data_IF_656115509199
#
_entry.id   IF_656115509199
#
_cell.length_a   1.000
_cell.length_b   1.000
_cell.length_c   1.000
_cell.angle_alpha   90.00
_cell.angle_beta   90.00
_cell.angle_gamma   90.00
#
_symmetry.space_group_name_H-M   'P 1'
#
loop_
_entity.id
_entity.type
_entity.pdbx_description
1 polymer ?
#
# COMPACT_ATOMS: atom_id res chain seq x y z
N UNK A 1 -5.72 -11.32 -16.74
CA UNK A 1 -5.61 -11.13 -15.55
C UNK A 1 -5.73 -9.57 -15.47
N UNK A 2 -6.77 -9.28 -14.95
CA UNK A 2 -7.59 -7.87 -14.44
C UNK A 2 -7.49 -7.53 -13.71
N UNK A 3 -6.22 -6.82 -13.72
CA UNK A 3 -5.41 -5.78 -12.17
C UNK A 3 -6.50 -4.49 -12.34
N UNK A 4 -6.20 -3.83 -11.22
CA UNK A 4 -7.07 -2.73 -10.38
C UNK A 4 -8.52 -3.04 -10.24
N UNK A 5 -8.91 -2.50 -9.29
CA UNK A 5 -8.62 -1.14 -8.40
C UNK A 5 -7.89 -1.38 -6.40
N UNK A 6 -7.16 -0.92 -6.49
CA UNK A 6 -7.32 -0.59 -4.58
C UNK A 6 -6.71 1.58 -5.28
N UNK A 7 -7.45 2.45 -4.75
CA UNK A 7 -7.47 3.46 -4.77
C UNK A 7 -7.50 4.31 -5.54
N UNK A 8 -7.92 4.23 -7.07
CA UNK A 8 -8.90 4.74 -7.88
C UNK A 8 -10.30 5.19 -7.77
N UNK A 9 -10.41 5.67 -7.09
CA UNK A 9 -11.18 7.20 -6.41
C UNK A 9 -11.45 7.87 -7.55
N UNK A 10 -12.28 7.44 -8.68
CA UNK A 10 -12.43 8.61 -9.79
C UNK A 10 -12.93 10.12 -9.40
N UNK A 11 -11.91 10.30 -9.01
CA UNK A 11 -11.65 11.79 -9.12
C UNK A 11 -12.38 12.55 -10.27
N UNK A 12 -13.45 11.89 -10.77
CA UNK A 12 -14.61 13.33 -11.49
C UNK A 12 -14.61 14.46 -11.16
N UNK A 13 -13.43 15.38 -11.98
CA UNK A 13 -13.11 16.90 -12.03
C UNK A 13 -14.67 16.89 -12.52
N UNK A 14 -15.17 17.83 -11.90
CA UNK A 14 -16.92 18.54 -12.30
C UNK A 14 -16.96 19.32 -13.80
N UNK A 15 -17.52 18.91 -14.97
CA UNK A 15 -17.60 19.55 -15.97
C UNK A 15 -17.62 21.56 -16.09
N UNK A 16 -17.06 22.08 -16.66
CA UNK A 16 -16.49 23.73 -16.50
C UNK A 16 -17.95 23.99 -16.71
N UNK A 17 -18.71 24.54 -15.41
CA UNK A 17 -19.99 25.04 -15.74
C UNK A 17 -19.32 26.71 -16.77
N UNK A 18 -20.20 26.57 -18.10
CA UNK A 18 -20.46 27.45 -18.40
C UNK A 18 -20.86 28.60 -18.20
N UNK A 19 -19.86 29.50 -18.06
CA UNK A 19 -20.18 30.90 -17.92
C UNK A 19 -20.83 31.74 -18.77
N UNK A 20 -22.05 32.78 -18.54
CA UNK A 20 -22.48 32.88 -19.09
C UNK A 20 -21.91 34.59 -19.71
N UNK A 21 -21.61 34.72 -20.87
CA UNK A 21 -21.19 35.70 -21.39
C UNK A 21 -21.68 37.45 -21.08
N UNK A 22 -21.25 38.03 -20.80
CA UNK A 22 -21.84 39.33 -20.10
C UNK A 22 -21.10 40.59 -20.73
N UNK A 23 -21.29 41.25 -21.23
CA UNK A 23 -20.66 42.22 -22.13
C UNK A 23 -21.13 43.56 -20.94
N UNK A 24 -19.90 44.09 -20.92
CA UNK A 24 -20.41 45.24 -20.23
C UNK A 24 -18.60 46.23 -20.19
N UNK A 25 -18.42 47.35 -20.92
CA UNK A 25 -17.91 48.55 -21.28
C UNK A 25 -17.97 49.04 -19.76
N UNK A 26 -16.76 49.42 -19.14
CA UNK A 26 -16.37 50.80 -18.42
C UNK A 26 -14.57 50.68 -18.42
N UNK A 27 -13.99 52.52 -18.59
CA UNK A 27 -12.68 52.41 -18.56
C UNK A 27 -12.94 53.45 -17.52
N UNK A 28 -11.65 53.05 -16.62
CA UNK A 28 -10.70 54.60 -15.78
C UNK A 28 -9.89 53.90 -14.65
N UNK A 29 -8.42 54.43 -14.78
CA UNK A 29 -7.73 54.66 -13.80
C UNK A 29 -7.36 53.77 -12.84
N UNK A 30 -6.21 53.10 -12.28
CA UNK A 30 -4.74 53.70 -12.71
C UNK A 30 -4.04 53.07 -10.95
N UNK A 31 -2.73 53.11 -11.38
CA UNK A 31 -1.56 53.04 -10.14
C UNK A 31 -1.45 52.06 -9.75
N UNK A 32 0.02 51.45 -10.50
CA UNK A 32 0.43 49.95 -9.62
C UNK A 32 1.55 49.72 -10.76
N UNK A 33 2.92 50.33 -11.02
CA UNK A 33 3.92 49.60 -11.80
C UNK A 33 4.09 48.15 -11.73
N UNK A 34 3.65 47.86 -12.77
CA UNK A 34 4.35 46.25 -13.41
C UNK A 34 5.50 46.46 -13.80
N UNK A 35 6.21 45.15 -13.00
CA UNK A 35 7.29 45.16 -12.92
C UNK A 35 7.19 43.88 -14.68
N UNK A 36 8.20 43.50 -15.87
CA UNK A 36 7.86 43.05 -16.71
C UNK A 36 7.57 41.75 -16.13
N UNK A 37 6.52 40.99 -16.25
CA UNK A 37 5.97 39.55 -15.53
C UNK A 37 6.31 38.52 -16.89
N UNK A 38 7.77 38.13 -16.30
CA UNK A 38 8.06 36.65 -16.72
C UNK A 38 7.09 35.51 -16.84
N UNK A 39 7.05 34.62 -17.64
CA UNK A 39 6.10 34.07 -18.31
C UNK A 39 5.26 32.88 -17.14
N UNK A 40 4.84 33.20 -16.33
CA UNK A 40 3.89 32.51 -15.29
C UNK A 40 3.53 31.57 -15.47
N UNK A 41 4.65 30.43 -15.10
CA UNK A 41 4.19 28.70 -14.85
C UNK A 41 2.81 29.06 -14.20
N UNK A 42 1.93 28.86 -14.61
CA UNK A 42 0.03 28.50 -13.64
C UNK A 42 0.21 27.17 -12.95
N UNK A 43 1.69 26.86 -12.43
CA UNK A 43 1.75 25.70 -11.80
C UNK A 43 2.57 25.83 -10.27
N UNK A 44 3.17 26.98 -10.43
CA UNK A 44 3.97 27.49 -9.35
C UNK A 44 3.06 27.03 -8.01
N UNK A 45 3.68 26.44 -7.16
CA UNK A 45 2.88 26.71 -5.81
C UNK A 45 3.02 27.51 -5.05
N UNK A 46 1.91 28.44 -4.00
CA UNK A 46 1.36 29.33 -3.24
C UNK A 46 2.78 29.44 -2.27
N UNK A 47 3.51 28.44 -1.70
CA UNK A 47 4.58 28.39 -0.90
C UNK A 47 5.76 28.55 -1.80
N UNK A 48 5.68 28.87 -2.87
CA UNK A 48 7.02 29.61 -3.85
C UNK A 48 7.63 31.35 -3.24
N UNK A 49 5.69 32.12 -3.10
CA UNK A 49 5.68 33.31 -2.64
C UNK A 49 5.72 33.60 -1.35
N UNK A 50 6.33 32.77 -0.39
CA UNK A 50 6.16 32.87 1.29
C UNK A 50 7.74 32.66 1.48
N UNK A 51 8.70 32.01 0.51
CA UNK A 51 10.12 31.92 0.37
C UNK A 51 10.31 32.94 -0.05
N UNK A 52 10.25 33.69 -1.57
CA UNK A 52 10.40 34.61 -2.02
C UNK A 52 10.09 35.99 -1.62
N UNK A 53 9.30 35.94 0.11
CA UNK A 53 8.74 37.06 0.72
C UNK A 53 10.15 37.76 1.22
N UNK A 54 10.47 38.80 0.68
CA UNK A 54 11.45 39.61 0.95
C UNK A 54 11.40 40.22 2.50
N UNK A 55 10.46 40.02 3.49
CA UNK A 55 10.24 40.19 4.83
C UNK A 55 11.61 39.28 5.82
N UNK A 56 13.09 39.87 5.35
CA UNK A 56 13.88 40.16 6.25
C UNK A 56 13.52 38.89 7.77
N UNK A 57 14.93 37.59 7.09
CA UNK A 57 14.87 36.28 7.92
C UNK A 57 15.62 37.16 8.97
N UNK A 58 15.44 37.07 10.13
CA UNK A 58 15.95 37.43 11.38
C UNK A 58 17.69 36.73 11.80
N UNK A 59 18.63 37.70 11.50
CA UNK A 59 20.10 37.73 11.29
C UNK A 59 20.23 36.16 12.39
N UNK A 60 20.07 35.89 13.40
CA UNK A 60 20.42 35.58 15.01
C UNK A 60 20.27 33.70 14.72
N UNK A 61 19.54 33.30 13.16
CA UNK A 61 19.91 31.71 13.32
C UNK A 61 21.30 31.18 11.96
N UNK A 62 22.09 32.34 11.64
CA UNK A 62 22.61 32.15 10.43
C UNK A 62 24.11 31.05 10.34
N UNK A 63 24.46 30.76 11.28
CA UNK A 63 26.06 30.27 11.16
C UNK A 63 26.35 28.62 11.44
N UNK A 64 25.43 27.75 11.59
CA UNK A 64 25.42 26.31 11.83
C UNK A 64 24.46 25.75 11.03
N UNK A 65 23.41 26.21 10.27
CA UNK A 65 22.44 25.09 9.59
C UNK A 65 22.13 25.45 8.33
N UNK A 66 22.79 26.29 7.29
CA UNK A 66 22.85 27.51 5.95
C UNK A 66 23.27 25.46 4.89
N UNK A 67 23.93 24.43 5.44
CA UNK A 67 23.82 23.13 4.72
C UNK A 67 22.74 22.38 4.38
N UNK A 68 21.70 22.05 5.81
CA UNK A 68 21.03 21.43 5.72
C UNK A 68 19.68 22.25 5.18
N UNK A 69 19.47 23.44 5.13
CA UNK A 69 18.80 24.32 4.45
C UNK A 69 18.62 24.14 3.14
N UNK A 70 20.08 23.96 2.89
CA UNK A 70 20.22 24.23 0.97
C UNK A 70 20.03 23.04 0.40
N UNK A 71 20.11 21.57 1.28
CA UNK A 71 19.91 20.00 1.01
C UNK A 71 17.96 20.19 0.92
N UNK A 72 17.27 20.37 1.67
CA UNK A 72 16.13 20.72 2.22
C UNK A 72 15.35 21.66 1.15
N UNK A 73 16.10 22.74 0.67
CA UNK A 73 15.67 23.28 -0.88
C UNK A 73 15.78 22.99 -2.41
N UNK A 74 16.86 21.89 -2.07
CA UNK A 74 16.97 20.76 -3.63
C UNK A 74 16.15 19.95 -3.69
N UNK A 75 16.05 18.95 -2.24
CA UNK A 75 15.21 17.98 -2.40
C UNK A 75 13.16 18.47 -2.28
N UNK A 76 12.97 19.70 -2.24
CA UNK A 76 11.89 20.36 -2.52
C UNK A 76 11.78 20.80 -4.13
N UNK A 77 12.91 21.09 -4.69
CA UNK A 77 13.09 21.74 -6.02
C UNK A 77 12.87 20.57 -6.75
N UNK A 78 13.19 19.12 -6.14
CA UNK A 78 12.99 17.82 -7.07
C UNK A 78 12.09 17.43 -7.21
N UNK A 79 11.10 17.67 -5.42
CA UNK A 79 10.04 17.30 -5.39
C UNK A 79 8.51 17.55 -6.14
N UNK A 80 9.12 19.20 -6.77
CA UNK A 80 8.21 19.86 -7.80
C UNK A 80 8.64 19.50 -9.03
N UNK A 81 10.18 19.20 -9.38
CA UNK A 81 9.76 18.08 -10.59
C UNK A 81 9.52 16.68 -10.89
N UNK A 82 8.88 15.88 -9.73
CA UNK A 82 8.54 14.80 -9.41
C UNK A 82 9.49 14.16 -9.44
N UNK A 83 10.41 14.15 -9.10
CA UNK A 83 11.98 13.70 -8.48
C UNK A 83 11.97 13.52 -7.10
N UNK A 84 12.82 12.26 -6.52
CA UNK A 84 12.99 12.19 -5.01
C UNK A 84 14.28 11.57 -5.39
N UNK A 85 14.61 12.32 -3.87
CA UNK A 85 16.09 11.97 -3.96
C UNK A 85 16.47 10.40 -3.34
N UNK A 86 17.03 9.48 -3.56
CA UNK A 86 17.85 8.09 -3.03
C UNK A 86 18.01 7.52 -3.87
N UNK A 87 18.37 6.11 -3.01
CA UNK A 87 18.61 4.59 -3.82
C UNK A 87 17.49 3.77 -3.92
N UNK A 88 16.56 3.82 -5.01
CA UNK A 88 15.67 3.08 -5.18
C UNK A 88 15.92 1.12 -4.16
N UNK A 89 17.07 0.80 -5.14
CA UNK A 89 17.81 -0.62 -4.48
C UNK A 89 17.85 -0.60 -3.23
N UNK A 90 18.00 0.50 -2.13
CA UNK A 90 17.95 0.59 -1.00
C UNK A 90 16.70 0.52 -0.42
N UNK A 91 15.93 1.73 -0.64
CA UNK A 91 14.78 1.51 -0.55
C UNK A 91 13.86 0.01 -0.19
N UNK A 92 14.05 -0.32 -1.36
CA UNK A 92 13.60 -1.93 -1.52
C UNK A 92 14.21 -2.99 -0.73
N UNK A 93 15.42 -3.01 -0.47
CA UNK A 93 16.32 -3.65 0.53
C UNK A 93 16.16 -3.25 2.00
N UNK A 94 15.33 -2.14 2.39
CA UNK A 94 15.18 -1.88 3.28
C UNK A 94 13.47 -2.39 3.48
N UNK A 95 12.81 -1.98 2.90
CA UNK A 95 11.43 -2.84 2.74
C UNK A 95 11.57 -3.99 3.28
N UNK A 96 12.82 -4.91 2.49
CA UNK A 96 12.73 -5.93 2.23
C UNK A 96 12.82 -6.94 4.02
N UNK A 97 12.71 -5.89 4.98
CA UNK A 97 12.68 -6.52 6.67
C UNK A 97 11.40 -6.62 7.20
N UNK A 98 10.25 -5.88 6.28
CA UNK A 98 8.83 -5.98 6.21
C UNK A 98 8.34 -7.42 6.16
N UNK A 99 8.60 -7.96 4.94
CA UNK A 99 8.44 -9.46 5.48
C UNK A 99 9.24 -10.44 6.11
N UNK A 100 10.40 -10.09 6.10
CA UNK A 100 11.65 -10.35 7.68
C UNK A 100 10.15 -10.72 9.01
N UNK A 101 10.46 -9.37 9.46
CA UNK A 101 9.53 -9.17 10.68
C UNK A 101 8.21 -10.35 10.80
N UNK A 102 7.17 -9.88 9.78
CA UNK A 102 6.32 -10.52 9.52
C UNK A 102 6.22 -11.79 9.44
N UNK A 103 7.32 -12.47 9.18
CA UNK A 103 7.57 -14.25 9.57
C UNK A 103 8.58 -14.60 11.02
N UNK A 104 8.98 -13.41 11.31
CA UNK A 104 9.34 -13.43 12.70
C UNK A 104 8.51 -13.53 13.89
N UNK A 105 7.56 -12.63 13.46
CA UNK A 105 6.01 -12.20 14.44
C UNK A 105 5.13 -13.46 14.39
N UNK A 106 5.09 -14.23 13.01
CA UNK A 106 4.38 -14.75 12.80
C UNK A 106 4.73 -16.39 13.45
N UNK A 107 6.26 -16.97 13.24
CA UNK A 107 6.63 -17.83 13.93
C UNK A 107 6.64 -18.04 15.62
N UNK A 108 7.16 -16.64 16.08
CA UNK A 108 6.91 -16.29 17.25
C UNK A 108 5.18 -16.30 17.72
N UNK A 109 4.48 -15.90 17.40
CA UNK A 109 2.61 -16.19 17.73
C UNK A 109 2.44 -17.85 17.17
N UNK A 110 2.71 -18.11 16.25
CA UNK A 110 2.39 -19.66 15.66
C UNK A 110 2.94 -20.81 17.00
N UNK A 111 4.01 -20.73 17.48
CA UNK A 111 4.92 -21.21 18.50
C UNK A 111 4.08 -21.06 20.03
N UNK A 112 3.37 -19.50 20.18
CA UNK A 112 3.24 -19.62 21.18
C UNK A 112 2.33 -20.67 22.50
N UNK A 113 1.07 -20.88 21.79
CA UNK A 113 0.35 -21.73 22.63
C UNK A 113 0.93 -22.61 22.88
N UNK A 114 1.97 -23.95 21.97
CA UNK A 114 2.80 -24.59 22.41
C UNK A 114 3.28 -24.29 23.65
N UNK A 115 3.75 -23.22 24.12
CA UNK A 115 5.11 -22.73 24.62
C UNK A 115 4.83 -22.68 25.99
N UNK A 116 3.62 -21.48 26.19
CA UNK A 116 2.55 -21.23 27.10
C UNK A 116 1.73 -21.70 27.40
N UNK A 117 1.21 -22.68 27.01
CA UNK A 117 -0.31 -23.05 26.84
C UNK A 117 -0.28 -24.84 26.56
N UNK A 118 0.44 -25.15 27.12
CA UNK A 118 0.54 -27.11 26.97
C UNK A 118 -0.76 -27.81 27.13
N UNK A 119 -1.01 -28.06 26.19
CA UNK A 119 -2.50 -29.58 25.99
C UNK A 119 -1.99 -30.46 27.04
N UNK A 120 -2.53 -30.88 28.00
CA UNK A 120 -1.94 -32.26 28.94
C UNK A 120 -2.40 -33.43 28.59
N UNK A 121 -3.42 -32.98 27.64
CA UNK A 121 -4.87 -34.17 27.42
C UNK A 121 -4.66 -33.88 26.25
N UNK A 122 -4.07 -34.69 24.64
CA UNK A 122 -4.54 -34.17 23.30
C UNK A 122 -5.22 -35.59 23.10
N UNK A 123 -6.86 -34.83 22.62
CA UNK A 123 -8.32 -35.20 22.81
C UNK A 123 -7.79 -36.20 21.25
N UNK A 124 -8.94 -36.91 20.99
CA UNK A 124 -8.77 -37.89 19.79
C UNK A 124 -8.65 -37.06 18.62
N UNK A 125 -8.46 -36.90 17.64
CA UNK A 125 -8.55 -35.87 16.35
C UNK A 125 -10.20 -35.90 16.08
N UNK A 126 -10.74 -34.66 15.72
CA UNK A 126 -12.07 -34.78 15.08
C UNK A 126 -12.05 -35.03 13.88
N UNK A 127 -11.16 -34.31 13.30
CA UNK A 127 -10.52 -34.52 11.56
C UNK A 127 -9.87 -35.39 11.07
N UNK A 128 -10.22 -35.92 9.72
CA UNK A 128 -9.75 -36.51 9.49
C UNK A 128 -8.27 -36.99 9.61
N UNK A 129 -7.42 -37.65 9.72
CA UNK A 129 -6.13 -37.99 9.43
C UNK A 129 -5.55 -37.06 8.09
N UNK A 130 -5.85 -37.24 6.89
CA UNK A 130 -5.56 -36.39 5.97
C UNK A 130 -5.23 -34.90 5.59
N UNK A 131 -6.07 -34.49 7.01
CA UNK A 131 -6.07 -33.07 6.92
C UNK A 131 -5.93 -32.65 8.53
N UNK A 132 -4.30 -32.86 9.26
CA UNK A 132 -4.02 -32.62 10.78
C UNK A 132 -4.13 -31.09 10.51
N UNK A 133 -4.64 -30.65 11.92
CA UNK A 133 -4.57 -29.20 12.18
C UNK A 133 -2.94 -28.64 12.07
N UNK A 134 -2.20 -27.90 11.90
CA UNK A 134 -3.19 -26.27 11.63
C UNK A 134 -3.58 -26.29 10.05
N UNK A 135 -3.76 -26.92 9.04
CA UNK A 135 -4.18 -26.58 7.63
C UNK A 135 -5.34 -26.37 7.51
N UNK A 136 -6.43 -26.94 8.08
CA UNK A 136 -7.84 -26.42 7.82
C UNK A 136 -8.25 -25.46 8.14
N UNK A 137 -8.00 -24.45 9.45
CA UNK A 137 -7.95 -23.73 9.73
C UNK A 137 -7.23 -22.40 9.13
N UNK A 138 -6.18 -22.47 9.08
CA UNK A 138 -5.48 -21.63 8.16
C UNK A 138 -5.53 -21.31 6.20
N UNK A 139 -6.04 -22.87 5.95
CA UNK A 139 -6.78 -22.16 4.80
C UNK A 139 -8.55 -21.87 4.42
N UNK A 140 -8.46 -22.25 5.62
CA UNK A 140 -10.21 -21.41 5.59
C UNK A 140 -10.46 -20.54 5.86
N UNK A 141 -9.73 -20.12 6.89
CA UNK A 141 -9.18 -18.09 7.46
C UNK A 141 -8.85 -17.40 6.03
N UNK A 142 -8.12 -18.00 4.97
CA UNK A 142 -7.25 -17.68 3.96
C UNK A 142 -8.61 -17.55 2.46
N UNK A 143 -9.26 -18.59 2.86
CA UNK A 143 -10.36 -18.85 1.67
C UNK A 143 -11.14 -17.40 2.16
N UNK A 144 -12.00 -17.50 3.28
CA UNK A 144 -12.79 -16.08 3.73
C UNK A 144 -12.32 -15.01 3.59
N UNK A 145 -10.89 -14.46 4.36
CA UNK A 145 -10.29 -13.07 3.41
C UNK A 145 -10.40 -12.96 2.39
N UNK A 146 -9.90 -13.99 1.38
CA UNK A 146 -9.83 -13.84 -0.07
C UNK A 146 -11.07 -13.53 -0.53
N UNK A 147 -12.07 -14.48 0.13
CA UNK A 147 -13.88 -14.09 -0.51
C UNK A 147 -14.01 -12.38 -0.10
N UNK A 148 -13.81 -12.27 1.28
CA UNK A 148 -14.22 -10.77 1.71
C UNK A 148 -13.57 -9.85 0.88
N UNK A 149 -12.01 -9.68 0.59
CA UNK A 149 -11.33 -9.02 -0.49
C UNK A 149 -11.97 -9.21 -1.73
N UNK A 150 -12.13 -10.02 -2.66
CA UNK A 150 -12.47 -10.08 -3.63
C UNK A 150 -13.98 -9.33 -4.09
N UNK A 151 -15.34 -9.51 -2.19
CA UNK A 151 -16.22 -8.68 -2.40
C UNK A 151 -16.10 -7.34 -2.76
N UNK A 152 -14.61 -6.98 -2.51
CA UNK A 152 -14.32 -4.95 -1.88
C UNK A 152 -15.20 -4.56 -2.94
N UNK A 153 -14.55 -4.76 -4.28
CA UNK A 153 -15.04 -3.91 -5.66
C UNK A 153 -16.67 -3.62 -5.47
N UNK A 154 -17.58 -5.66 -5.63
CA UNK A 154 -18.73 -5.05 -5.55
C UNK A 154 -19.72 -4.55 -4.31
N UNK A 155 -19.07 -4.62 -3.21
CA UNK A 155 -19.53 -3.67 -2.02
C UNK A 155 -19.58 -2.15 -2.42
N UNK A 156 -18.71 -1.86 -2.63
CA UNK A 156 -18.25 -0.18 -3.51
C UNK A 156 -19.48 -0.26 -4.15
N UNK A 157 -19.30 -0.37 -5.06
CA UNK A 157 -20.43 -0.34 -6.42
C UNK A 157 -21.80 -0.14 -5.69
N UNK A 158 -22.28 -1.41 -4.84
CA UNK A 158 -23.66 -1.25 -4.26
C UNK A 158 -23.44 0.04 -3.09
N UNK A 159 -22.58 0.06 -2.16
CA UNK A 159 -22.86 1.08 -1.33
C UNK A 159 -22.75 2.48 -2.14
N UNK A 160 -22.21 3.02 -3.57
CA UNK A 160 -22.38 3.84 -4.05
C UNK A 160 -23.91 3.95 -4.61
N UNK A 161 -24.11 3.06 -5.32
CA UNK A 161 -25.55 3.06 -5.89
C UNK A 161 -26.94 3.66 -4.78
N UNK A 162 -26.47 2.69 -3.54
CA UNK A 162 -27.20 2.94 -2.38
C UNK A 162 -27.22 4.40 -2.24
N UNK A 163 -26.25 4.95 -1.41
CA UNK A 163 -26.24 6.41 -0.60
C UNK A 163 -25.43 7.53 -1.66
N UNK A 164 -25.94 8.88 -0.99
CA UNK A 164 -25.19 9.90 -1.81
C UNK A 164 -23.65 9.46 -1.14
N UNK A 165 -22.54 10.56 -2.18
CA UNK A 165 -21.10 10.75 -1.80
C UNK A 165 -20.44 10.45 -0.93
N UNK A 166 -21.19 11.35 0.30
CA UNK A 166 -20.79 11.60 1.32
C UNK A 166 -20.62 10.53 2.43
N UNK A 167 -21.71 9.79 2.05
CA UNK A 167 -22.08 8.47 2.67
C UNK A 167 -21.75 6.96 2.29
N UNK A 168 -21.13 7.57 0.93
CA UNK A 168 -20.54 5.51 0.36
C UNK A 168 -19.63 5.18 1.16
N UNK A 169 -18.44 6.36 1.53
CA UNK A 169 -17.08 5.71 2.06
C UNK A 169 -17.35 4.68 3.58
N UNK A 170 -18.44 5.40 4.02
CA UNK A 170 -18.97 5.18 5.91
C UNK A 170 -20.39 3.77 5.43
N UNK A 171 -20.66 3.55 4.43
CA UNK A 171 -21.53 2.70 4.27
C UNK A 171 -20.93 1.17 3.62
N UNK A 172 -19.74 1.76 2.55
CA UNK A 172 -19.05 0.60 1.93
C UNK A 172 -17.83 -0.06 3.22
N UNK A 173 -17.52 0.52 4.19
CA UNK A 173 -16.89 0.59 5.76
C UNK A 173 -17.72 -0.60 6.24
N UNK A 174 -18.36 0.34 6.42
CA UNK A 174 -19.88 -0.72 7.32
C UNK A 174 -20.48 -1.88 6.77
N UNK A 175 -20.63 -1.82 5.27
CA UNK A 175 -20.97 -3.33 5.18
C UNK A 175 -19.76 -4.59 5.08
N UNK A 176 -18.61 -3.84 4.80
CA UNK A 176 -17.24 -4.89 4.90
C UNK A 176 -16.96 -5.18 5.94
N UNK A 177 -16.77 -4.51 6.97
CA UNK A 177 -16.71 -5.22 8.50
C UNK A 177 -17.92 -5.99 8.58
N UNK A 178 -19.01 -5.81 8.61
CA UNK A 178 -20.40 -6.53 9.03
C UNK A 178 -19.95 -8.03 7.60
N UNK A 179 -19.41 -7.56 6.88
CA UNK A 179 -19.31 -9.00 5.69
C UNK A 179 -18.14 -9.74 7.05
N UNK A 180 -17.12 -9.44 7.06
CA UNK A 180 -15.85 -9.82 7.19
C UNK A 180 -15.97 -10.56 8.68
N UNK A 181 -16.39 -9.94 9.51
CA UNK A 181 -17.13 -10.75 11.14
C UNK A 181 -18.35 -11.76 10.79
N UNK A 182 -19.22 -11.84 9.61
CA UNK A 182 -19.71 -12.71 9.35
C UNK A 182 -19.31 -13.99 8.78
N UNK A 183 -18.44 -13.88 8.16
CA UNK A 183 -17.14 -15.00 7.18
C UNK A 183 -16.97 -15.03 8.80
N UNK A 184 -16.31 -14.40 9.87
CA UNK A 184 -15.50 -15.08 10.94
C UNK A 184 -16.14 -16.21 11.87
N UNK A 185 -17.58 -15.35 11.90
CA UNK A 185 -18.48 -16.73 12.64
C UNK A 185 -18.35 -17.54 12.10
N UNK A 186 -19.04 -17.46 10.41
CA UNK A 186 -19.19 -18.77 9.77
C UNK A 186 -17.88 -19.62 9.66
N UNK A 187 -16.58 -18.95 9.52
CA UNK A 187 -15.24 -19.78 9.70
C UNK A 187 -15.18 -20.94 11.02
N UNK A 188 -16.10 -20.17 12.27
CA UNK A 188 -15.59 -21.21 13.73
C UNK A 188 -17.39 -22.04 13.44
N UNK A 189 -18.20 -21.84 13.00
CA UNK A 189 -18.71 -22.91 12.79
C UNK A 189 -18.81 -23.83 11.50
N UNK A 190 -18.18 -23.71 11.06
CA UNK A 190 -17.78 -24.64 9.61
C UNK A 190 -16.77 -24.92 9.95
N UNK A 191 -16.11 -25.02 11.17
CA UNK A 191 -14.55 -25.44 11.39
C UNK A 191 -15.18 -26.12 12.80
N UNK A 192 -16.53 -26.35 13.15
CA UNK A 192 -17.36 -27.33 14.36
C UNK A 192 -16.97 -26.86 15.84
N UNK A 193 -15.93 -25.64 15.83
CA UNK A 193 -15.03 -25.60 17.09
C UNK A 193 -15.39 -26.02 18.27
N UNK A 194 -17.10 -25.83 18.32
CA UNK A 194 -17.84 -26.32 19.47
C UNK A 194 -17.30 -27.45 20.34
N UNK A 195 -17.59 -29.01 18.86
CA UNK A 195 -16.95 -30.15 19.02
C UNK A 195 -15.40 -30.53 20.10
N UNK A 196 -15.07 -28.94 19.67
CA UNK A 196 -13.41 -29.29 20.35
C UNK A 196 -13.47 -28.85 21.81
N UNK A 197 -14.71 -28.75 22.36
CA UNK A 197 -14.52 -28.23 23.86
C UNK A 197 -14.71 -29.08 24.73
N UNK A 198 -14.26 -29.49 25.87
CA UNK A 198 -13.98 -30.54 26.51
C UNK A 198 -14.80 -29.69 28.05
N UNK A 199 -14.56 -28.66 28.41
CA UNK A 199 -15.10 -27.80 29.55
C UNK A 199 -16.54 -26.97 29.15
N UNK A 200 -17.29 -26.95 30.03
CA UNK A 200 -18.46 -26.07 29.56
C UNK A 200 -18.31 -24.65 29.52
N UNK A 201 -17.28 -23.69 29.56
CA UNK A 201 -16.76 -22.33 29.22
C UNK A 201 -15.62 -22.47 28.48
N UNK A 202 -15.63 -21.78 27.23
CA UNK A 202 -14.31 -21.62 26.97
C UNK A 202 -12.86 -21.40 28.20
N UNK A 203 -12.21 -22.26 27.72
CA UNK A 203 -11.02 -22.30 28.68
C UNK A 203 -9.74 -22.47 27.34
N UNK A 204 -8.54 -21.96 27.86
CA UNK A 204 -6.91 -22.07 26.94
C UNK A 204 -6.67 -23.86 27.28
N UNK A 205 -7.35 -24.77 27.62
CA UNK A 205 -7.19 -26.18 27.77
C UNK A 205 -8.11 -26.70 26.73
N UNK A 206 -8.28 -26.18 26.51
CA UNK A 206 -9.67 -26.97 25.16
C UNK A 206 -9.24 -26.74 24.28
N UNK A 207 -8.64 -27.87 23.24
CA UNK A 207 -8.76 -27.88 21.40
C UNK A 207 -8.87 -26.82 21.18
N UNK A 208 -10.36 -26.58 21.09
CA UNK A 208 -10.81 -25.08 20.74
C UNK A 208 -10.15 -24.09 20.74
N UNK A 209 -9.59 -23.43 21.93
CA UNK A 209 -8.78 -22.54 21.88
C UNK A 209 -7.17 -22.36 20.57
N UNK A 210 -6.53 -23.68 20.62
CA UNK A 210 -5.73 -23.65 19.43
C UNK A 210 -6.55 -23.27 18.11
N UNK A 211 -7.73 -23.68 17.57
CA UNK A 211 -8.27 -24.13 16.06
C UNK A 211 -8.76 -23.00 16.41
N UNK A 212 -9.06 -21.51 17.33
CA UNK A 212 -9.31 -20.31 16.99
C UNK A 212 -8.39 -19.49 16.73
N UNK A 213 -7.31 -19.84 17.72
CA UNK A 213 -6.09 -19.32 17.55
C UNK A 213 -5.22 -19.39 16.11
N UNK A 214 -4.77 -20.51 15.19
CA UNK A 214 -4.61 -20.98 14.52
C UNK A 214 -5.67 -20.13 13.15
N UNK A 215 -6.93 -20.53 13.21
CA UNK A 215 -7.71 -19.72 12.36
C UNK A 215 -7.46 -17.91 12.32
N UNK A 216 -7.15 -17.27 13.79
CA UNK A 216 -6.95 -16.15 13.45
C UNK A 216 -5.86 -15.89 12.58
N UNK A 217 -4.75 -16.47 12.95
CA UNK A 217 -3.23 -16.65 12.36
C UNK A 217 -3.51 -16.51 10.91
N UNK A 218 -4.05 -17.54 10.57
CA UNK A 218 -4.12 -17.77 8.68
C UNK A 218 -5.01 -16.27 8.77
N UNK A 219 -6.21 -15.90 8.99
CA UNK A 219 -6.75 -14.58 8.39
C UNK A 219 -5.54 -13.45 8.53
N UNK A 220 -5.34 -13.37 9.65
CA UNK A 220 -3.88 -12.15 9.85
C UNK A 220 -2.65 -12.45 8.83
N UNK A 221 -2.37 -13.33 8.64
CA UNK A 221 -1.19 -13.83 7.73
C UNK A 221 -1.95 -13.26 6.38
N UNK A 222 -3.01 -13.90 5.66
CA UNK A 222 -3.37 -13.44 4.28
C UNK A 222 -3.41 -11.89 4.46
N UNK A 223 -3.89 -11.22 5.48
CA UNK A 223 -3.95 -9.86 5.39
C UNK A 223 -2.64 -9.20 5.33
N UNK A 224 -1.26 -9.60 6.47
CA UNK A 224 -0.31 -9.41 5.76
C UNK A 224 0.86 -9.32 4.97
N UNK A 225 0.30 -10.41 3.71
CA UNK A 225 0.52 -11.05 2.69
C UNK A 225 0.14 -10.32 1.58
N UNK A 226 -1.21 -10.27 1.71
CA UNK A 226 -1.32 -9.39 0.16
C UNK A 226 -1.25 -7.23 0.63
N UNK A 227 -1.10 -7.27 2.21
CA UNK A 227 -1.06 -5.41 2.13
C UNK A 227 1.20 -5.61 1.74
N UNK A 228 1.52 -6.54 1.86
CA UNK A 228 3.26 -6.59 1.30
C UNK A 228 3.35 -6.80 0.02
N UNK A 229 2.60 -7.26 -0.80
CA UNK A 229 2.39 -7.40 -2.18
C UNK A 229 1.88 -6.16 -2.57
N UNK A 230 1.34 -5.24 -1.70
CA UNK A 230 0.68 -3.95 -2.51
C UNK A 230 1.53 -2.94 -1.94
N UNK A 231 2.35 -3.46 -0.61
CA UNK A 231 3.21 -2.56 -0.36
C UNK A 231 4.57 -2.55 -1.30
N UNK A 232 5.04 -3.41 -1.85
CA UNK A 232 6.29 -3.77 -3.02
C UNK A 232 5.20 -2.95 -4.54
N UNK A 233 4.19 -2.87 -4.84
CA UNK A 233 3.66 -2.20 -5.78
C UNK A 233 3.65 -0.63 -5.62
N UNK A 234 3.17 -0.52 -4.55
CA UNK A 234 3.06 0.99 -4.38
C UNK A 234 4.88 1.87 -4.24
N UNK A 235 5.75 0.56 -3.78
CA UNK A 235 7.01 1.77 -4.23
C UNK A 235 7.91 0.90 -5.42
N UNK A 236 7.05 0.12 -6.08
CA UNK A 236 7.55 0.43 -7.36
C UNK A 236 7.08 1.15 -8.54
N UNK A 237 6.16 2.19 -8.20
CA UNK A 237 5.50 3.18 -8.75
C UNK A 237 6.95 3.95 -8.90
N UNK A 238 7.88 4.22 -7.74
CA UNK A 238 9.13 4.96 -7.80
C UNK A 238 10.04 4.66 -8.37
N UNK A 239 10.37 3.92 -8.89
CA UNK A 239 11.61 2.82 -9.62
C UNK A 239 12.27 4.32 -10.52
N UNK A 240 11.34 4.37 -11.14
CA UNK A 240 11.74 5.92 -12.27
C UNK A 240 12.25 6.57 -11.64
N UNK A 241 11.80 7.64 -10.51
CA UNK A 241 11.58 9.08 -10.20
C UNK A 241 12.54 8.84 -8.95
N UNK A 242 13.62 8.03 -7.99
CA UNK A 242 14.03 7.95 -7.87
C UNK A 242 15.56 8.46 -8.41
N UNK A 243 16.24 9.36 -7.67
CA UNK A 243 17.86 9.61 -8.50
C UNK A 243 18.50 9.27 -7.21
N UNK A 244 19.92 8.85 -7.42
CA UNK A 244 20.66 8.88 -6.69
C UNK A 244 21.28 10.57 -6.33
N UNK A 245 21.69 10.24 -5.17
CA UNK A 245 21.87 11.99 -4.58
C UNK A 245 23.44 12.23 -5.40
N UNK A 246 24.21 11.41 -5.86
CA UNK A 246 25.28 11.84 -6.85
C UNK A 246 24.73 13.02 -8.18
N UNK A 247 23.59 12.28 -8.69
CA UNK A 247 23.01 12.60 -10.09
C UNK A 247 22.35 13.45 -9.75
N UNK A 248 21.47 13.53 -8.28
CA UNK A 248 20.80 14.99 -8.55
C UNK A 248 21.17 16.74 -8.30
N UNK A 249 22.49 16.16 -8.08
CA UNK A 249 23.60 18.01 -8.07
C UNK A 249 23.60 17.81 -9.60
N UNK A 250 24.08 16.78 -10.44
CA UNK A 250 23.90 17.03 -11.74
C UNK A 250 22.93 17.40 -12.44
N UNK A 251 21.62 17.14 -12.33
CA UNK A 251 20.63 17.55 -12.93
C UNK A 251 19.80 18.94 -12.36
N UNK A 252 20.54 19.42 -10.82
CA UNK A 252 19.90 20.81 -10.31
C UNK A 252 20.67 21.85 -11.60
N UNK A 253 22.41 21.35 -11.51
CA UNK A 253 23.31 22.07 -12.46
C UNK A 253 23.03 22.35 -13.36
N UNK A 254 22.29 21.12 -14.44
CA UNK A 254 22.07 21.16 -15.85
C UNK A 254 20.76 22.18 -15.78
N UNK A 255 19.64 22.10 -15.40
CA UNK A 255 18.82 23.04 -14.96
C UNK A 255 19.07 24.41 -14.57
N UNK A 256 19.79 24.51 -13.53
CA UNK A 256 20.32 26.05 -13.50
C UNK A 256 20.88 26.60 -14.74
N UNK A 257 21.94 25.97 -15.30
CA UNK A 257 22.59 26.55 -16.40
C UNK A 257 21.39 26.67 -17.92
N UNK A 258 20.75 25.90 -17.82
CA UNK A 258 19.64 25.50 -19.17
C UNK A 258 19.05 26.95 -18.51
N UNK A 259 18.62 27.66 -17.83
CA UNK A 259 17.88 28.62 -17.43
C UNK A 259 18.54 29.68 -17.49
N UNK A 260 19.70 29.92 -16.91
CA UNK A 260 20.71 31.14 -17.09
C UNK A 260 20.90 31.43 -18.62
N UNK A 261 20.79 30.68 -19.74
CA UNK A 261 21.56 31.08 -20.83
C UNK A 261 19.77 31.72 -22.08
N UNK A 262 18.99 31.16 -21.68
CA UNK A 262 17.91 31.97 -22.44
C UNK A 262 17.39 33.06 -22.31
N UNK A 263 17.98 34.38 -21.40
CA UNK A 263 18.17 35.42 -21.97
C UNK A 263 18.46 36.45 -22.82
N UNK A 264 19.59 35.62 -23.43
CA UNK A 264 20.46 36.42 -24.52
C UNK A 264 20.36 36.22 -26.06
N UNK A 265 19.82 35.31 -26.07
CA UNK A 265 19.24 34.43 -27.77
C UNK A 265 17.71 34.32 -28.40
N UNK A 266 16.90 35.70 -28.77
CA UNK A 266 16.31 35.15 -29.74
C UNK A 266 16.15 34.56 -30.81
N UNK A 267 16.34 33.39 -30.90
CA UNK A 267 15.57 33.03 -32.09
C UNK A 267 15.47 31.27 -32.58
N UNK A 268 14.17 31.12 -33.19
CA UNK A 268 13.58 29.53 -32.25
C UNK A 268 13.80 28.76 -32.69
N UNK A 269 13.87 27.54 -31.70
CA UNK A 269 13.49 26.50 -31.79
C UNK A 269 12.86 26.09 -30.37
N UNK A 270 12.05 25.79 -30.29
CA UNK A 270 11.43 25.46 -28.66
C UNK A 270 11.23 24.06 -29.12
N UNK A 271 12.44 23.66 -28.96
CA UNK A 271 12.99 22.30 -28.32
C UNK A 271 12.54 21.39 -27.05
N UNK A 272 11.17 20.74 -27.81
CA UNK A 272 10.30 20.24 -26.43
C UNK A 272 11.66 19.45 -25.54
N UNK A 273 11.87 19.57 -24.20
CA UNK A 273 12.54 19.33 -23.26
C UNK A 273 12.19 17.39 -23.40
N UNK A 274 12.86 16.65 -23.93
CA UNK A 274 12.84 15.15 -23.97
C UNK A 274 12.82 14.51 -22.30
N UNK A 275 11.05 14.57 -22.29
CA UNK A 275 10.72 14.27 -20.82
C UNK A 275 11.20 12.61 -20.00
N UNK A 276 11.94 12.16 -21.24
CA UNK A 276 12.22 10.86 -20.60
C UNK A 276 13.98 10.90 -20.58
N UNK A 277 14.55 10.41 -19.20
CA UNK A 277 15.64 10.21 -19.60
C UNK A 277 15.68 8.84 -20.28
N UNK A 278 16.51 8.87 -21.28
CA UNK A 278 16.91 8.27 -22.34
C UNK A 278 17.48 7.42 -21.65
N UNK A 279 17.20 5.72 -21.20
CA UNK A 279 17.82 4.66 -20.58
C UNK A 279 18.82 3.93 -21.60
N UNK A 280 20.14 4.98 -21.77
CA UNK A 280 21.45 4.59 -22.59
C UNK A 280 22.26 3.66 -21.61
N UNK A 281 22.15 2.33 -21.92
CA UNK A 281 22.13 1.37 -20.90
C UNK A 281 22.07 0.00 -21.45
N UNK A 282 23.03 0.45 -23.20
CA UNK A 282 23.19 -1.23 -23.60
C UNK A 282 24.26 -0.68 -24.76
N UNK A 283 25.35 -0.19 -24.76
CA UNK A 283 26.21 -0.62 -25.70
C UNK A 283 27.89 0.20 -26.17
N UNK A 284 28.92 -0.27 -25.13
CA UNK A 284 29.99 0.51 -25.37
C UNK A 284 31.09 -0.51 -26.06
N UNK A 285 30.94 -0.73 -27.14
CA UNK A 285 32.27 -1.12 -28.23
C UNK A 285 32.19 -1.17 -29.64
N UNK A 286 32.12 0.25 -30.25
CA UNK A 286 32.46 0.19 -31.56
C UNK A 286 33.05 1.53 -31.69
N UNK A 287 34.29 1.85 -31.35
CA UNK A 287 34.94 2.63 -31.96
C UNK A 287 36.21 3.24 -31.82
N UNK A 288 36.90 2.88 -31.70
CA UNK A 288 38.78 2.79 -32.05
C UNK A 288 38.78 2.31 -33.37
N UNK A 289 39.89 2.91 -34.10
CA UNK A 289 40.86 3.67 -34.74
C UNK A 289 41.23 2.30 -36.16
N UNK A 290 40.95 3.12 -37.19
CA UNK A 290 41.80 2.21 -38.20
C UNK A 290 43.46 2.73 -38.25
N UNK A 291 43.95 1.98 -39.25
CA UNK A 291 45.37 1.42 -39.32
C UNK A 291 45.91 0.78 -38.71
N UNK A 292 46.33 0.11 -39.13
CA UNK A 292 47.78 -0.86 -39.63
C UNK A 292 48.08 -2.01 -40.53
N UNK A 293 48.72 -1.76 -41.46
CA UNK A 293 49.07 -2.90 -42.58
C UNK A 293 50.05 -4.06 -41.65
N UNK A 294 49.69 -4.83 -42.22
CA UNK A 294 50.47 -5.89 -42.94
C UNK A 294 50.60 -7.26 -42.81
N UNK A 295 50.45 -7.70 -44.01
CA UNK A 295 51.00 -9.33 -44.91
C UNK A 295 50.63 -10.70 -43.96
N UNK A 296 50.08 -11.52 -45.24
CA UNK A 296 50.50 -13.02 -45.51
C UNK A 296 50.76 -13.95 -44.06
N UNK A 297 50.13 -14.74 -44.03
CA UNK A 297 50.71 -16.50 -44.35
C UNK A 297 49.47 -17.12 -44.56
N UNK A 298 49.32 -18.07 -45.29
CA UNK A 298 48.99 -19.09 -45.72
C UNK A 298 48.58 -20.36 -45.43
N UNK A 299 47.34 -21.22 -45.53
CA UNK A 299 46.85 -22.72 -44.57
C UNK A 299 45.83 -22.49 -44.72
N UNK A 300 45.05 -23.23 -45.93
CA UNK A 300 44.90 -24.34 -45.94
C UNK A 300 43.79 -25.35 -44.91
N UNK A 301 42.57 -25.23 -45.49
CA UNK A 301 41.75 -26.47 -45.74
C UNK A 301 41.75 -27.18 -44.08
N UNK A 302 40.18 -26.84 -43.43
CA UNK A 302 39.60 -27.65 -43.57
C UNK A 302 37.54 -27.45 -43.08
N UNK A 303 37.13 -27.91 -44.24
CA UNK A 303 35.37 -28.36 -44.97
C UNK A 303 34.78 -29.02 -43.59
N UNK A 304 34.15 -28.51 -43.43
CA UNK A 304 32.29 -29.02 -42.66
C UNK A 304 31.66 -28.52 -41.82
N UNK A 305 30.55 -28.01 -42.36
CA UNK A 305 29.34 -27.66 -40.96
C UNK A 305 28.83 -26.59 -40.99
N UNK A 306 28.35 -25.99 -42.40
CA UNK A 306 27.53 -24.45 -42.63
C UNK A 306 26.41 -24.71 -42.13
N UNK A 307 26.45 -24.10 -40.67
CA UNK A 307 24.96 -23.55 -39.78
C UNK A 307 25.01 -21.99 -40.07
N UNK A 308 24.97 -21.43 -40.82
CA UNK A 308 25.07 -20.18 -40.85
C UNK A 308 23.83 -19.23 -39.91
N UNK A 309 24.39 -18.44 -39.00
CA UNK A 309 23.30 -17.29 -37.65
C UNK A 309 22.79 -16.77 -39.27
N UNK A 310 21.62 -16.99 -39.49
CA UNK A 310 20.65 -16.08 -40.12
C UNK A 310 20.71 -15.16 -39.30
N UNK A 311 21.75 -14.02 -39.88
CA UNK A 311 21.62 -12.09 -39.52
C UNK A 311 20.18 -11.78 -39.48
N UNK A 312 19.26 -12.38 -39.14
CA UNK A 312 17.83 -11.73 -38.28
C UNK A 312 18.10 -10.35 -39.08
N UNK A 313 17.83 -9.85 -40.32
CA UNK A 313 17.73 -8.14 -40.85
C UNK A 313 16.94 -8.13 -39.81
N UNK A 314 16.52 -7.16 -39.09
CA UNK A 314 15.97 -6.59 -38.05
C UNK A 314 15.17 -5.19 -39.14
N UNK A 315 14.13 -5.60 -40.31
CA UNK A 315 13.39 -4.60 -40.61
C UNK A 315 12.72 -3.66 -39.77
N UNK A 316 12.96 -1.99 -40.45
CA UNK A 316 13.39 -1.10 -40.06
C UNK A 316 11.91 -0.81 -39.09
N UNK A 317 11.72 -0.82 -38.12
CA UNK A 317 10.23 -0.33 -37.15
C UNK A 317 9.66 0.61 -38.33
N UNK A 318 8.77 0.57 -38.93
CA UNK A 318 7.94 1.58 -39.10
C UNK A 318 7.79 2.88 -38.45
N UNK A 319 7.93 4.19 -39.11
CA UNK A 319 7.85 4.96 -38.51
C UNK A 319 6.30 5.52 -37.40
N UNK A 320 5.51 4.68 -38.02
CA UNK A 320 4.41 4.64 -37.32
C UNK A 320 4.36 3.48 -35.98
N UNK A 321 4.86 2.37 -36.38
CA UNK A 321 5.59 1.55 -35.20
C UNK A 321 5.81 2.27 -33.90
N UNK A 322 6.99 3.14 -34.43
CA UNK A 322 7.52 4.01 -33.27
C UNK A 322 7.45 4.66 -32.79
N UNK A 323 5.98 5.81 -33.42
CA UNK A 323 5.27 6.80 -32.49
C UNK A 323 4.10 6.00 -31.88
N UNK A 324 3.64 4.98 -32.14
CA UNK A 324 2.95 4.32 -31.06
C UNK A 324 3.23 3.86 -30.10
N UNK A 325 4.59 3.17 -30.02
CA UNK A 325 5.44 2.87 -28.93
C UNK A 325 5.70 4.07 -28.22
N UNK A 326 6.25 5.09 -28.48
CA UNK A 326 6.47 6.29 -28.05
C UNK A 326 5.31 6.57 -27.10
N UNK A 327 3.67 7.02 -27.81
CA UNK A 327 2.30 6.86 -27.82
C UNK A 327 1.94 6.29 -25.90
N UNK A 328 2.46 5.01 -26.77
CA UNK A 328 2.18 3.76 -25.05
C UNK A 328 2.35 4.43 -23.96
N UNK A 329 4.43 3.98 -24.42
CA UNK A 329 5.29 4.73 -23.09
C UNK A 329 4.70 6.11 -22.58
N UNK A 330 4.19 6.99 -22.99
CA UNK A 330 3.99 8.51 -22.62
C UNK A 330 2.49 7.89 -21.69
N UNK A 331 1.71 7.26 -22.30
CA UNK A 331 0.88 7.13 -21.61
C UNK A 331 0.57 5.89 -20.40
N UNK A 332 1.49 5.10 -20.39
CA UNK A 332 1.94 4.15 -19.10
C UNK A 332 3.02 5.54 -17.79
N UNK A 333 3.47 6.26 -18.74
CA UNK A 333 4.07 7.17 -17.66
C UNK A 333 3.07 8.04 -16.87
N UNK A 334 2.45 8.58 -17.58
CA UNK A 334 1.35 9.56 -17.17
C UNK A 334 -0.18 9.09 -15.86
N UNK A 335 -0.41 7.74 -16.07
CA UNK A 335 -0.89 6.65 -15.80
C UNK A 335 -0.12 6.10 -14.04
N UNK A 336 1.36 6.11 -14.00
CA UNK A 336 2.35 5.74 -12.99
C UNK A 336 2.27 7.17 -12.02
N UNK A 337 2.15 8.09 -13.12
CA UNK A 337 2.14 9.37 -12.54
C UNK A 337 0.99 9.92 -11.34
N UNK A 338 -0.33 9.73 -12.16
CA UNK A 338 -1.27 9.66 -11.67
C UNK A 338 -1.79 8.64 -10.36
N UNK A 339 -1.22 7.72 -10.77
CA UNK A 339 -1.01 6.50 -9.40
C UNK A 339 -0.80 6.86 -8.40
N UNK A 340 0.78 7.36 -8.65
CA UNK A 340 1.66 8.32 -7.71
C UNK A 340 0.54 9.60 -6.81
N UNK A 341 -0.07 10.09 -7.40
CA UNK A 341 -0.26 11.47 -7.19
C UNK A 341 -1.65 11.29 -5.66
N UNK A 342 -2.42 9.88 -6.29
CA UNK A 342 -3.52 9.50 -5.57
C UNK A 342 -3.22 8.62 -4.59
N UNK A 343 -2.06 8.10 -4.88
CA UNK A 343 -1.13 7.24 -3.57
C UNK A 343 -0.48 8.50 -1.98
N UNK A 344 -0.07 9.55 -3.00
CA UNK A 344 0.53 10.70 -2.00
C UNK A 344 -0.99 11.65 -1.63
N UNK A 345 -1.46 11.72 -2.00
CA UNK A 345 -2.82 12.40 -1.60
C UNK A 345 -3.45 11.47 -0.27
N UNK A 346 -3.93 10.34 -0.69
CA UNK A 346 -4.13 9.44 0.09
C UNK A 346 -3.67 9.12 2.04
N UNK A 347 -2.31 9.01 1.80
CA UNK A 347 -1.16 9.29 2.73
C UNK A 347 -0.79 10.37 3.64
N UNK A 348 -1.21 11.56 2.30
CA UNK A 348 -0.68 13.20 2.94
C UNK A 348 1.16 13.32 2.49
N UNK A 349 2.00 11.93 2.40
CA UNK A 349 2.90 12.18 1.60
C UNK A 349 3.18 11.04 1.18
N UNK A 350 4.29 11.16 0.56
CA UNK A 350 5.73 10.37 -0.65
C UNK A 350 5.82 8.76 0.40
N UNK A 351 4.98 7.68 -0.41
CA UNK A 351 5.66 6.49 0.44
C UNK A 351 7.01 6.07 0.89
N UNK A 352 8.03 6.62 -0.12
CA UNK A 352 9.68 6.54 0.44
C UNK A 352 9.70 7.53 1.68
N UNK A 353 9.35 8.38 1.62
CA UNK A 353 9.03 8.87 3.11
C UNK A 353 8.90 8.01 4.34
N UNK A 354 7.88 6.83 4.30
CA UNK A 354 6.78 6.71 5.36
C UNK A 354 8.42 5.58 6.24
N UNK A 355 8.47 5.57 7.18
CA UNK A 355 10.28 4.89 8.20
C UNK A 355 9.54 3.31 8.00
N UNK A 356 10.45 2.46 7.28
CA UNK A 356 9.92 1.54 7.60
C UNK A 356 10.06 0.22 8.66
N UNK A 357 9.77 1.04 9.66
CA UNK A 357 9.29 0.69 10.88
C UNK A 357 7.73 0.83 11.19
N UNK A 358 7.07 1.49 10.45
CA UNK A 358 5.67 2.10 10.65
C UNK A 358 4.94 0.63 9.51
N UNK A 359 5.28 0.23 8.18
CA UNK A 359 4.92 -0.86 8.10
C UNK A 359 5.47 -2.35 8.84
N UNK A 360 6.25 -2.55 9.57
CA UNK A 360 6.48 -3.99 10.53
C UNK A 360 5.79 -3.32 11.54
N UNK A 361 5.13 -2.46 12.15
CA UNK A 361 4.32 -2.19 13.24
C UNK A 361 2.81 -2.30 12.91
N UNK A 362 2.32 -2.19 11.54
CA UNK A 362 0.85 -2.20 10.99
C UNK A 362 0.61 -3.86 10.66
N UNK A 363 1.99 -4.63 10.45
CA UNK A 363 2.02 -5.70 10.38
C UNK A 363 1.89 -6.88 11.83
N UNK A 364 2.91 -6.25 12.65
CA UNK A 364 2.39 -6.71 14.33
C UNK A 364 0.68 -6.00 14.55
N UNK A 365 0.36 -5.18 14.51
CA UNK A 365 -0.87 -4.81 15.03
C UNK A 365 -2.01 -5.98 13.94
N UNK A 366 -1.95 -6.18 12.47
CA UNK A 366 -2.82 -6.90 12.00
C UNK A 366 -2.76 -8.43 12.81
N UNK A 367 -1.81 -8.77 13.12
CA UNK A 367 -1.65 -10.40 13.82
C UNK A 367 -2.58 -10.34 14.90
N UNK A 368 -1.92 -9.63 15.84
CA UNK A 368 -2.89 -8.97 17.36
C UNK A 368 -4.35 -8.56 17.26
N UNK A 369 -4.62 -7.73 16.57
CA UNK A 369 -6.05 -7.35 16.37
C UNK A 369 -6.46 -8.94 15.61
N UNK A 370 -6.20 -9.67 14.49
CA UNK A 370 -6.77 -10.88 14.20
C UNK A 370 -6.65 -12.05 15.19
N UNK A 371 -5.90 -12.11 16.38
CA UNK A 371 -6.12 -12.71 16.96
C UNK A 371 -6.72 -12.51 18.33
N UNK A 372 -6.81 -11.11 18.47
CA UNK A 372 -8.14 -10.38 20.12
C UNK A 372 -9.59 -10.80 19.50
N UNK A 373 -9.38 -10.21 18.42
CA UNK A 373 -10.49 -10.04 18.02
C UNK A 373 -11.47 -11.59 17.29
N UNK A 374 -10.85 -12.48 16.97
CA UNK A 374 -11.50 -13.74 17.00
C UNK A 374 -11.83 -14.43 17.86
N UNK A 375 -10.76 -14.50 19.14
CA UNK A 375 -10.36 -14.62 20.49
C UNK A 375 -12.22 -14.23 21.19
N UNK A 376 -12.36 -13.11 21.05
CA UNK A 376 -13.46 -12.43 21.89
C UNK A 376 -14.62 -12.69 21.09
N UNK A 377 -14.56 -13.04 19.84
CA UNK A 377 -15.95 -13.39 18.93
C UNK A 377 -16.39 -15.08 19.39
N UNK A 378 -14.86 -15.56 19.11
CA UNK A 378 -15.27 -17.42 19.36
C UNK A 378 -15.65 -17.38 20.69
N UNK A 379 -15.36 -16.92 22.04
CA UNK A 379 -15.65 -16.93 23.22
C UNK A 379 -16.99 -16.52 23.15
N UNK A 380 -17.91 -15.07 22.31
CA UNK A 380 -19.14 -14.88 22.56
C UNK A 380 -19.80 -15.94 21.67
N UNK A 381 -19.38 -16.33 20.66
CA UNK A 381 -20.21 -17.69 19.90
C UNK A 381 -20.25 -18.99 20.61
N UNK A 382 -19.21 -19.33 21.20
CA UNK A 382 -19.15 -20.95 22.10
C UNK A 382 -20.38 -20.78 22.70
N UNK A 383 -20.67 -19.45 23.98
CA UNK A 383 -21.49 -19.50 24.60
C UNK A 383 -22.64 -19.22 24.40
N UNK A 384 -23.05 -18.70 23.08
CA UNK A 384 -24.38 -18.93 21.94
C UNK A 384 -25.19 -19.84 21.74
N UNK A 385 -26.02 -20.60 22.16
CA UNK A 385 -26.81 -21.96 21.80
C UNK A 385 -26.33 -21.87 20.29
N UNK A 386 -26.12 -21.04 19.22
CA UNK A 386 -25.88 -20.96 17.64
C UNK A 386 -24.76 -21.62 17.61
N UNK A 387 -24.03 -22.44 19.07
CA UNK A 387 -22.72 -23.29 18.61
C UNK A 387 -23.34 -24.41 18.57
N UNK A 388 -24.72 -24.84 18.95
CA UNK A 388 -24.84 -25.98 19.23
C UNK A 388 -25.70 -26.74 17.86
N UNK A 389 -26.11 -27.87 17.47
CA UNK A 389 -26.69 -28.28 16.38
C UNK A 389 -28.08 -28.42 17.16
N UNK A 390 -28.79 -27.99 15.86
CA UNK A 390 -30.51 -27.63 16.59
C UNK A 390 -31.12 -28.75 17.43
N UNK A 391 -31.23 -28.52 19.46
CA UNK A 391 -31.02 -29.76 20.27
C UNK A 391 -32.80 -30.02 19.71
N UNK A 392 -33.13 -31.62 20.14
CA UNK A 392 -33.78 -31.78 20.29
C UNK A 392 -34.86 -31.57 21.21
N UNK A 393 -36.54 -31.23 20.97
CA UNK A 393 -37.28 -30.65 21.95
C UNK A 393 -37.13 -30.72 23.71
N UNK A 394 -36.87 -32.12 23.58
CA UNK A 394 -36.80 -32.81 25.04
C UNK A 394 -35.41 -32.86 25.76
N UNK A 395 -34.60 -31.81 25.29
CA UNK A 395 -33.17 -31.67 26.39
C UNK A 395 -33.12 -30.09 26.05
N UNK A 396 -33.39 -29.32 26.95
CA UNK A 396 -33.13 -28.05 27.08
C UNK A 396 -31.69 -28.18 27.59
N UNK A 397 -31.19 -26.79 26.75
CA UNK A 397 -29.32 -26.90 26.72
C UNK A 397 -29.30 -25.83 28.37
N UNK A 398 -28.06 -26.48 28.95
CA UNK A 398 -27.97 -25.95 30.40
C UNK A 398 -28.24 -23.92 30.61
N UNK A 399 -28.63 -23.50 31.49
CA UNK A 399 -28.58 -21.97 31.35
C UNK A 399 -27.58 -21.25 31.12
N UNK A 400 -26.37 -21.50 31.33
CA UNK A 400 -24.97 -20.96 30.81
C UNK A 400 -24.91 -20.41 29.42
N UNK A 401 -25.72 -21.20 29.02
CA UNK A 401 -25.74 -20.79 27.48
C UNK A 401 -26.98 -19.74 26.90
N UNK A 402 -26.17 -18.51 26.46
CA UNK A 402 -27.46 -17.39 26.42
C UNK A 402 -27.01 -16.75 24.78
N UNK A 403 -27.58 -15.95 24.12
CA UNK A 403 -27.64 -15.18 23.13
C UNK A 403 -27.00 -13.93 23.30
N UNK A 404 -27.17 -13.66 24.79
CA UNK A 404 -26.36 -12.27 24.61
C UNK A 404 -24.89 -11.79 25.41
N UNK A 405 -23.96 -12.67 25.75
CA UNK A 405 -22.92 -12.65 25.22
C UNK A 405 -22.33 -12.29 23.75
N UNK A 406 -23.42 -12.70 22.77
CA UNK A 406 -22.55 -12.61 21.63
C UNK A 406 -23.75 -11.29 20.93
N UNK A 407 -24.40 -10.97 20.95
CA UNK A 407 -25.37 -10.01 20.86
C UNK A 407 -25.09 -8.96 21.35
N UNK A 408 -24.22 -8.73 22.33
CA UNK A 408 -23.42 -7.71 23.31
C UNK A 408 -21.92 -7.97 22.22
N UNK A 409 -21.22 -8.37 21.93
CA UNK A 409 -20.06 -8.67 21.80
C UNK A 409 -19.99 -8.44 20.28
N UNK A 410 -20.81 -8.77 19.40
CA UNK A 410 -20.98 -8.94 18.06
C UNK A 410 -21.08 -7.55 17.67
N UNK A 411 -21.67 -6.43 17.75
CA UNK A 411 -21.60 -5.07 17.59
C UNK A 411 -20.57 -4.40 17.77
N UNK A 412 -20.20 -4.83 19.19
CA UNK A 412 -18.97 -3.56 20.12
C UNK A 412 -17.98 -3.84 19.04
N UNK A 413 -17.61 -5.44 18.52
CA UNK A 413 -16.95 -5.67 17.97
C UNK A 413 -16.94 -5.03 16.48
N UNK A 414 -17.95 -5.04 15.73
CA UNK A 414 -18.26 -4.42 14.94
C UNK A 414 -17.96 -2.43 14.46
N UNK A 415 -18.68 -2.13 15.96
CA UNK A 415 -17.70 -0.76 16.16
C UNK A 415 -16.89 -0.49 15.94
N UNK A 416 -15.98 -1.09 17.00
CA UNK A 416 -14.72 -1.39 17.10
C UNK A 416 -13.58 -1.24 15.50
N UNK A 417 -14.22 -2.43 14.62
CA UNK A 417 -13.56 -1.85 13.92
C UNK A 417 -13.97 -1.45 12.83
N UNK A 418 -15.14 -0.98 12.76
CA UNK A 418 -15.38 0.29 11.52
C UNK A 418 -14.85 1.31 11.89
N UNK A 419 -14.89 1.84 13.60
CA UNK A 419 -13.20 2.68 13.37
C UNK A 419 -12.41 2.89 13.35
N UNK A 420 -11.58 1.71 13.59
CA UNK A 420 -10.22 1.71 12.88
C UNK A 420 -10.25 1.29 11.45
N UNK A 421 -11.31 0.88 10.85
CA UNK A 421 -11.60 1.19 9.48
C UNK A 421 -11.64 2.86 9.00
N UNK A 422 -12.21 3.26 9.43
CA UNK A 422 -12.60 4.70 9.19
C UNK A 422 -11.27 5.39 9.25
N UNK A 423 -10.61 5.31 10.41
CA UNK A 423 -9.23 6.03 11.06
C UNK A 423 -8.02 6.07 9.55
N UNK A 424 -8.34 4.71 8.59
CA UNK A 424 -7.43 3.96 7.75
C UNK A 424 -8.00 4.81 6.57
N UNK A 425 -9.17 4.91 6.26
CA UNK A 425 -9.57 5.81 5.34
C UNK A 425 -9.21 7.21 4.76
N UNK A 426 -9.14 7.71 3.18
CA UNK A 426 -8.75 8.80 2.43
C UNK A 426 -8.87 9.85 3.33
N UNK A 427 -9.97 10.01 3.86
CA UNK A 427 -10.42 11.34 3.88
C UNK A 427 -9.62 11.77 5.35
N UNK A 428 -9.28 10.76 6.04
CA UNK A 428 -9.00 11.23 7.43
C UNK A 428 -7.36 11.01 8.19
N UNK A 429 -6.95 9.79 6.97
CA UNK A 429 -5.67 8.93 7.31
C UNK A 429 -4.46 10.76 7.19
N UNK A 430 -4.89 11.45 5.53
CA UNK A 430 -2.95 12.44 5.76
C UNK A 430 -3.91 13.72 7.11
N UNK A 431 -4.98 13.70 7.56
CA UNK A 431 -5.54 14.13 8.87
C UNK A 431 -4.58 13.95 9.90
N UNK A 432 -4.67 12.44 10.31
CA UNK A 432 -4.34 11.88 11.47
C UNK A 432 -2.63 11.63 11.57
N UNK A 433 -2.40 11.61 10.32
CA UNK A 433 -0.94 10.37 10.05
C UNK A 433 -0.76 9.29 10.38
N UNK A 434 -0.21 8.47 9.13
CA UNK A 434 0.09 7.39 9.60
C UNK A 434 0.61 6.71 10.73
N UNK A 435 1.29 7.55 11.20
CA UNK A 435 2.15 7.25 12.18
C UNK A 435 1.24 6.95 13.52
N UNK A 436 0.38 7.75 13.50
CA UNK A 436 -0.57 8.12 14.66
C UNK A 436 -1.78 6.89 14.55
N UNK A 437 -2.50 6.49 13.20
CA UNK A 437 -3.20 5.87 12.87
C UNK A 437 -2.33 4.31 13.17
N UNK A 438 -1.14 3.94 12.77
CA UNK A 438 -0.61 2.59 13.45
C UNK A 438 -0.58 2.57 14.56
N UNK A 439 -0.12 3.67 15.77
CA UNK A 439 0.00 3.50 17.41
C UNK A 439 -1.53 3.25 17.72
N UNK A 440 -2.57 4.15 17.50
CA UNK A 440 -3.89 3.70 17.73
C UNK A 440 -4.43 2.69 17.68
N UNK A 441 -4.08 1.79 16.02
CA UNK A 441 -4.09 0.58 15.93
C UNK A 441 -3.22 -0.60 16.68
N UNK A 442 -2.08 -0.43 16.52
CA UNK A 442 -1.28 -1.52 18.06
C UNK A 442 -1.76 -1.14 19.32
N UNK A 443 -2.70 -0.14 19.63
CA UNK A 443 -2.85 0.02 20.95
C UNK A 443 -4.15 -0.51 21.11
N UNK A 444 -4.88 -0.24 20.04
CA UNK A 444 -6.62 -1.43 20.43
C UNK A 444 -6.56 -2.55 20.40
N UNK A 445 -5.42 -3.16 18.94
CA UNK A 445 -4.83 -4.46 18.86
C UNK A 445 -4.62 -5.29 19.93
N UNK A 446 -3.75 -4.65 20.49
CA UNK A 446 -2.87 -5.35 21.77
C UNK A 446 -3.98 -5.41 23.43
N UNK A 447 -4.90 -4.22 23.13
CA UNK A 447 -5.71 -4.48 24.46
C UNK A 447 -7.02 -5.13 23.85
N UNK A 448 -7.23 -5.51 22.66
CA UNK A 448 -8.29 -6.73 21.90
C UNK A 448 -7.51 -8.16 22.52
N UNK A 449 -6.52 -8.31 21.89
CA UNK A 449 -5.45 -9.41 22.13
C UNK A 449 -5.35 -9.61 23.67
N UNK A 450 -5.42 -8.99 24.74
CA UNK A 450 -5.16 -9.32 25.79
C UNK A 450 -6.45 -9.56 26.60
N UNK A 451 -7.55 -9.11 26.50
CA UNK A 451 -9.17 -9.08 26.31
C UNK A 451 -9.84 -10.42 25.96
N UNK A 452 -8.95 -10.54 25.04
CA UNK A 452 -8.96 -12.69 24.21
C UNK A 452 -8.56 -13.18 25.22
N UNK A 453 -7.53 -13.30 25.66
CA UNK A 453 -6.47 -13.99 26.36
C UNK A 453 -6.93 -14.27 27.98
N UNK A 454 -7.65 -13.12 28.56
CA UNK A 454 -8.51 -12.90 30.01
C UNK A 454 -9.47 -13.96 29.32
N UNK A 455 -10.66 -13.65 28.81
CA UNK A 455 -11.75 -14.12 28.43
C UNK A 455 -11.61 -16.06 28.33
N UNK A 456 -10.87 -16.34 27.77
CA UNK A 456 -10.18 -17.65 27.56
C UNK A 456 -9.36 -18.31 28.73
N UNK A 457 -9.51 -17.42 30.11
CA UNK A 457 -8.23 -17.97 31.15
C UNK A 457 -7.14 -18.17 30.80
N UNK A 458 -6.59 -17.96 29.69
CA UNK A 458 -5.24 -17.73 29.71
C UNK A 458 -4.27 -17.10 30.53
N UNK A 459 -4.47 -15.77 31.13
CA UNK A 459 -3.99 -15.16 32.00
C UNK A 459 -3.92 -15.07 33.35
N UNK A 460 -4.63 -16.31 33.69
CA UNK A 460 -5.10 -16.52 35.25
C UNK A 460 -4.22 -18.21 35.56
#
# INVERSE_FOLDING_TARGET
MARRPLLAIDAQVPPPSRQPSGHGHNPAQGYGTILPEGSSNLRASPERYRRDSLLDRVPEETALDEGEDELEAQEWDLAEQGFYSGSYKRTVALYGLVPVTTIVVFLFLANLPRLVWPIQHPDSPTLPRSFPSPLPELLLSAAFWSLTHLLRVPLYNLASTLCPRVFDTILFNALYVLLSQLLRLAALAALRVRHEMAYPRPTWRDGAFRTVWWLALGWGLAEAATSIAQGYEQLALYRNVMVPVERVREILAQTQWGTGSVAGSGNGSREYMPLSPRSEGADPAANATAQTQNANANGSADANGSGSPSKRRKEPVSLEEALRMAVDQDVEQLIHLQEREELEEVYGLPVVYIPVFVPCLLRIDSFLFSLGFTLILAWAYLLSPLSFPPSSPDSPLPPIYSNHPLAVMFPLMCVAHLFLSLLHSPPILPKVGVHTAAYVGLLVGLGMFFTGLGLWRALS
#
